data_IF_686387820185
#
_entry.id   IF_686387820185
#
_cell.length_a   1.000
_cell.length_b   1.000
_cell.length_c   1.000
_cell.angle_alpha   90.00
_cell.angle_beta   90.00
_cell.angle_gamma   90.00
#
_symmetry.space_group_name_H-M   'P 1'
#
loop_
_entity.id
_entity.type
_entity.pdbx_description
1 polymer ?
#
# COMPACT_ATOMS: atom_id res chain seq x y z
N UNK A 1 -63.72 12.51 29.40
CA UNK A 1 -63.79 12.76 30.90
C UNK A 1 -62.36 13.09 30.57
N UNK A 2 -62.26 14.41 31.20
CA UNK A 2 -60.46 15.28 31.35
C UNK A 2 -60.00 14.51 32.59
N UNK A 3 -58.75 13.76 31.84
CA UNK A 3 -57.89 12.99 33.11
C UNK A 3 -57.33 14.48 34.12
N UNK A 4 -57.31 14.62 34.78
CA UNK A 4 -56.52 15.42 35.49
C UNK A 4 -55.09 15.18 35.58
N UNK A 5 -53.64 15.42 36.07
CA UNK A 5 -52.89 15.36 35.63
C UNK A 5 -51.94 14.55 36.31
N UNK A 6 -51.03 13.67 36.83
CA UNK A 6 -50.77 13.53 37.91
C UNK A 6 -49.97 14.25 39.12
N UNK A 7 -50.24 13.54 40.29
CA UNK A 7 -49.80 14.95 41.09
C UNK A 7 -48.51 15.30 41.19
N UNK A 8 -48.01 16.39 42.16
CA UNK A 8 -46.80 16.58 41.55
C UNK A 8 -45.40 15.65 42.09
N UNK A 9 -46.19 14.69 43.15
CA UNK A 9 -44.65 13.99 43.88
C UNK A 9 -44.71 12.69 42.97
N UNK A 10 -45.13 12.41 41.78
CA UNK A 10 -45.06 11.43 40.88
C UNK A 10 -43.28 12.28 40.43
N UNK A 11 -42.79 10.68 40.43
CA UNK A 11 -41.06 10.77 39.79
C UNK A 11 -41.08 11.25 38.05
N UNK A 12 -42.07 10.80 37.33
CA UNK A 12 -42.41 11.09 36.31
C UNK A 12 -43.32 12.25 35.85
N UNK A 13 -43.99 13.29 37.07
CA UNK A 13 -44.57 14.23 36.52
C UNK A 13 -43.49 15.42 36.01
N UNK A 14 -43.02 16.09 34.59
CA UNK A 14 -42.86 17.03 34.28
C UNK A 14 -43.51 18.57 34.13
N UNK A 15 -43.13 19.04 35.35
CA UNK A 15 -43.67 20.46 36.00
C UNK A 15 -43.61 21.61 34.40
N UNK A 16 -42.91 21.37 33.49
CA UNK A 16 -42.37 22.61 32.83
C UNK A 16 -43.47 23.03 31.82
N UNK A 17 -44.34 21.54 31.68
CA UNK A 17 -45.98 21.73 30.85
C UNK A 17 -46.33 22.18 31.30
N UNK A 18 -47.32 22.38 32.50
CA UNK A 18 -48.19 23.23 33.32
C UNK A 18 -47.34 24.16 33.34
N UNK A 19 -48.14 25.90 33.34
CA UNK A 19 -47.75 27.05 33.42
C UNK A 19 -48.80 27.72 34.65
N UNK A 20 -50.10 27.34 35.04
CA UNK A 20 -50.68 26.92 36.00
C UNK A 20 -51.55 25.84 36.62
N UNK A 21 -52.01 26.10 38.29
CA UNK A 21 -52.20 25.19 38.86
C UNK A 21 -53.60 24.60 38.31
N UNK A 22 -54.18 24.59 37.19
CA UNK A 22 -55.23 24.25 37.09
C UNK A 22 -55.18 23.74 34.91
N UNK A 23 -53.89 24.18 34.36
CA UNK A 23 -53.43 23.28 33.38
C UNK A 23 -53.98 22.04 33.31
N UNK A 24 -54.58 21.43 32.17
CA UNK A 24 -55.02 20.34 32.25
C UNK A 24 -54.41 20.00 31.12
N UNK A 25 -53.52 18.45 30.39
CA UNK A 25 -53.38 18.48 29.24
C UNK A 25 -54.35 17.80 28.49
N UNK A 26 -55.33 18.48 27.62
CA UNK A 26 -56.22 17.99 26.55
C UNK A 26 -55.85 16.54 26.26
N UNK A 27 -56.32 15.67 25.95
CA UNK A 27 -57.00 14.02 25.63
C UNK A 27 -55.83 14.46 24.20
N UNK A 28 -55.78 15.48 23.34
CA UNK A 28 -55.54 15.56 22.14
C UNK A 28 -53.68 16.00 22.30
N UNK A 29 -53.58 16.55 23.50
CA UNK A 29 -52.18 17.05 24.21
C UNK A 29 -51.41 16.20 24.51
N UNK A 30 -52.31 15.35 25.32
CA UNK A 30 -51.28 14.00 26.39
C UNK A 30 -51.05 12.81 24.87
N UNK A 31 -51.80 12.58 23.88
CA UNK A 31 -51.60 11.70 22.67
C UNK A 31 -50.55 12.10 21.99
N UNK A 32 -50.44 13.57 22.10
CA UNK A 32 -49.11 14.16 20.95
C UNK A 32 -47.86 14.15 21.98
N UNK A 33 -47.68 13.47 23.28
CA UNK A 33 -46.92 14.05 23.99
C UNK A 33 -45.88 11.98 24.85
N UNK A 34 -47.66 11.25 24.81
CA UNK A 34 -47.26 9.57 25.11
C UNK A 34 -47.34 9.73 23.68
N UNK A 35 -46.05 9.21 22.75
CA UNK A 35 -45.89 8.42 21.60
C UNK A 35 -46.85 7.17 21.45
N UNK A 36 -48.46 7.90 21.46
CA UNK A 36 -49.25 6.71 20.58
C UNK A 36 -48.41 5.27 19.47
N UNK A 37 -48.29 4.40 19.90
CA UNK A 37 -47.84 3.51 18.48
C UNK A 37 -48.29 4.09 17.11
N UNK A 38 -47.28 4.38 16.65
CA UNK A 38 -47.92 5.28 14.78
C UNK A 38 -47.69 6.36 15.08
N UNK A 39 -47.57 7.17 15.65
CA UNK A 39 -47.16 8.50 15.24
C UNK A 39 -46.18 9.10 14.91
N UNK A 40 -45.64 10.02 14.30
CA UNK A 40 -44.08 10.92 13.75
C UNK A 40 -43.92 11.77 14.90
N UNK A 41 -42.91 11.81 15.35
CA UNK A 41 -42.47 12.90 16.53
C UNK A 41 -41.48 14.16 16.15
N UNK A 42 -41.19 15.15 15.12
CA UNK A 42 -40.68 16.26 15.08
C UNK A 42 -39.70 16.58 16.16
N UNK A 43 -38.70 16.48 16.69
CA UNK A 43 -37.86 17.09 17.67
C UNK A 43 -36.88 17.51 17.29
N UNK A 44 -36.39 18.90 17.89
CA UNK A 44 -35.29 19.51 17.69
C UNK A 44 -33.72 18.83 18.08
N UNK A 45 -33.89 17.89 19.20
CA UNK A 45 -32.89 17.02 19.09
C UNK A 45 -33.28 15.57 20.14
N UNK A 46 -32.57 14.66 19.64
CA UNK A 46 -33.02 13.24 20.50
C UNK A 46 -32.02 12.99 21.26
N UNK A 47 -31.60 13.42 22.59
CA UNK A 47 -30.73 12.51 23.83
C UNK A 47 -30.50 10.97 23.97
N UNK A 48 -29.94 10.40 23.68
CA UNK A 48 -30.41 8.82 24.03
C UNK A 48 -28.87 9.01 24.92
N UNK A 49 -29.33 8.38 26.56
CA UNK A 49 -27.90 7.83 27.26
C UNK A 49 -27.24 6.38 26.73
N UNK A 50 -27.77 5.53 26.20
CA UNK A 50 -27.51 4.23 26.13
C UNK A 50 -27.29 3.72 24.13
N UNK A 51 -28.64 3.12 24.47
CA UNK A 51 -28.73 2.60 22.59
C UNK A 51 -29.93 2.98 22.04
N UNK A 52 -29.89 3.42 20.49
CA UNK A 52 -31.35 3.29 20.25
C UNK A 52 -31.38 2.06 19.07
N UNK A 53 -32.10 1.46 19.61
CA UNK A 53 -32.67 0.29 18.90
C UNK A 53 -33.73 0.96 17.75
N UNK A 54 -33.77 1.38 16.50
CA UNK A 54 -34.56 1.53 15.86
C UNK A 54 -34.28 0.70 14.35
N UNK A 55 -35.60 0.11 13.99
CA UNK A 55 -36.08 -0.86 12.66
C UNK A 55 -35.34 -0.20 11.48
N UNK A 56 -35.51 1.45 11.08
CA UNK A 56 -34.78 2.00 10.18
C UNK A 56 -34.34 3.36 10.89
N UNK A 57 -33.08 3.92 9.87
CA UNK A 57 -32.55 5.07 10.31
C UNK A 57 -32.82 5.81 9.05
N UNK A 58 -33.68 6.97 8.89
CA UNK A 58 -32.95 7.81 7.90
C UNK A 58 -32.67 9.38 8.69
N UNK A 59 -31.74 9.57 7.23
CA UNK A 59 -30.83 10.75 7.61
C UNK A 59 -31.27 11.90 6.14
N UNK A 60 -32.07 13.33 6.58
CA UNK A 60 -32.12 13.45 5.33
C UNK A 60 -33.03 13.27 4.66
N UNK A 61 -34.13 12.62 4.93
CA UNK A 61 -34.60 12.38 3.94
C UNK A 61 -34.52 10.94 3.12
N UNK A 62 -33.12 10.32 3.44
CA UNK A 62 -32.73 9.07 2.82
C UNK A 62 -32.72 7.64 4.30
N UNK A 63 -33.35 6.70 3.89
CA UNK A 63 -33.06 5.36 4.62
C UNK A 63 -31.21 5.02 4.44
N UNK A 64 -30.74 5.42 5.98
CA UNK A 64 -29.38 4.56 6.10
C UNK A 64 -29.71 3.38 6.29
N UNK A 65 -28.92 2.54 5.48
CA UNK A 65 -28.84 1.03 5.62
C UNK A 65 -27.63 0.62 6.59
N UNK A 66 -27.55 0.79 8.17
CA UNK A 66 -26.81 0.21 8.56
C UNK A 66 -26.22 -1.14 9.31
N UNK A 67 -26.82 -2.11 8.09
CA UNK A 67 -26.74 -3.78 8.19
C UNK A 67 -25.19 -3.68 7.73
N UNK A 68 -24.62 -2.55 7.00
CA UNK A 68 -23.35 -2.44 6.58
C UNK A 68 -22.62 -1.71 7.79
N UNK A 69 -23.01 -1.75 9.05
CA UNK A 69 -21.82 -1.54 10.01
C UNK A 69 -22.26 -2.62 10.80
N UNK A 70 -23.45 -3.24 11.57
CA UNK A 70 -23.89 -4.51 11.93
C UNK A 70 -23.13 -5.61 12.05
N UNK A 71 -21.98 -6.49 13.06
CA UNK A 71 -21.40 -7.64 13.06
C UNK A 71 -20.08 -7.07 12.98
N UNK A 72 -19.75 -5.92 12.65
CA UNK A 72 -18.03 -5.61 12.31
C UNK A 72 -17.20 -5.42 13.65
N UNK A 73 -16.71 -6.35 14.00
CA UNK A 73 -15.44 -5.96 15.16
C UNK A 73 -14.55 -4.90 15.04
N UNK A 74 -14.19 -3.71 16.31
CA UNK A 74 -13.17 -2.34 15.89
C UNK A 74 -12.00 -3.35 15.66
N UNK A 75 -11.49 -2.79 14.09
CA UNK A 75 -10.32 -3.40 14.09
C UNK A 75 -9.92 -4.04 12.60
N UNK A 76 -11.28 -4.35 11.90
CA UNK A 76 -11.66 -5.04 10.94
C UNK A 76 -12.44 -4.88 10.10
N UNK A 77 -12.05 -4.60 8.55
CA UNK A 77 -12.77 -4.95 7.43
C UNK A 77 -13.60 -5.95 6.78
N UNK A 78 -15.24 -6.27 6.97
CA UNK A 78 -16.02 -7.08 6.87
C UNK A 78 -16.29 -7.14 5.57
N UNK A 79 -16.28 -7.82 4.74
CA UNK A 79 -16.87 -7.97 3.39
C UNK A 79 -18.36 -7.64 2.90
N UNK A 80 -18.40 -6.89 2.09
CA UNK A 80 -19.24 -6.27 1.55
C UNK A 80 -19.86 -5.05 2.53
N UNK A 81 -18.75 -3.98 3.29
CA UNK A 81 -19.17 -3.47 4.54
C UNK A 81 -18.63 -2.64 4.00
N UNK A 82 -18.86 -1.08 4.66
CA UNK A 82 -18.20 0.04 4.20
C UNK A 82 -16.43 0.55 5.04
N UNK A 83 -16.05 1.15 4.12
CA UNK A 83 -15.34 1.61 4.28
C UNK A 83 -15.08 3.02 3.85
N UNK A 84 -15.05 3.71 5.13
CA UNK A 84 -15.53 5.30 5.03
C UNK A 84 -13.81 5.99 4.47
N UNK A 85 -14.05 6.90 3.01
CA UNK A 85 -12.83 8.00 3.01
C UNK A 85 -12.92 9.14 3.41
N UNK A 86 -12.23 10.14 3.30
CA UNK A 86 -12.60 11.64 3.12
C UNK A 86 -12.59 11.70 1.35
N UNK A 87 -13.15 13.53 1.63
CA UNK A 87 -13.22 13.67 0.62
C UNK A 87 -12.27 13.34 -0.74
N UNK A 88 -10.95 13.35 -0.46
CA UNK A 88 -10.02 13.17 -1.11
C UNK A 88 -9.98 12.03 -1.88
N UNK A 89 -10.67 11.24 -1.06
CA UNK A 89 -10.40 9.32 -0.76
C UNK A 89 -9.38 8.82 -0.83
N UNK A 90 -8.63 9.60 0.58
CA UNK A 90 -7.37 8.92 1.19
C UNK A 90 -8.15 8.38 2.48
N UNK A 91 -7.20 7.51 2.95
CA UNK A 91 -7.15 6.71 4.42
C UNK A 91 -5.64 6.93 4.71
N UNK A 92 -5.96 6.92 6.19
CA UNK A 92 -4.78 7.07 6.57
C UNK A 92 -4.62 6.78 7.76
N UNK A 93 -3.57 6.68 8.84
CA UNK A 93 -3.53 6.22 10.29
C UNK A 93 -3.92 4.94 10.43
N UNK A 94 -3.83 4.21 9.32
CA UNK A 94 -3.53 2.32 9.42
C UNK A 94 -1.99 2.43 10.45
N UNK A 95 -2.26 1.08 11.28
CA UNK A 95 -0.40 0.86 11.83
C UNK A 95 -0.41 -0.34 11.34
N UNK A 96 -1.02 -1.01 10.34
CA UNK A 96 -0.36 -2.41 9.67
C UNK A 96 -1.45 -2.34 8.52
N UNK A 97 -1.07 -2.83 7.38
CA UNK A 97 -2.01 -2.86 6.01
C UNK A 97 -1.99 -4.53 5.65
N UNK A 98 -2.91 -5.80 5.96
CA UNK A 98 -2.08 -6.58 5.28
C UNK A 98 -3.18 -6.70 4.27
N UNK A 99 -2.81 -7.11 2.54
CA UNK A 99 -3.84 -7.11 1.77
C UNK A 99 -3.16 -8.48 0.51
N UNK A 100 -4.34 -9.36 -0.20
CA UNK A 100 -3.79 -10.36 -0.94
C UNK A 100 -3.20 -9.71 -1.67
N UNK A 101 -3.21 -8.68 -2.64
CA UNK A 101 -3.20 -7.88 -3.35
C UNK A 101 -3.25 -6.56 -3.41
N UNK A 102 -2.07 -5.38 -3.66
CA UNK A 102 -2.10 -4.11 -3.80
C UNK A 102 -1.84 -3.66 -4.98
N UNK A 103 -2.32 -3.02 -5.25
CA UNK A 103 -2.76 -2.31 -7.04
C UNK A 103 -2.50 -1.17 -6.82
N UNK A 104 -1.57 -0.30 -7.24
CA UNK A 104 -1.00 1.47 -6.93
C UNK A 104 0.04 1.78 -7.28
N UNK A 105 0.44 2.96 -7.24
CA UNK A 105 1.56 3.12 -7.30
C UNK A 105 2.35 4.06 -5.55
N UNK A 106 3.60 3.34 -5.29
CA UNK A 106 3.95 3.48 -3.36
C UNK A 106 4.99 4.80 -4.12
N UNK A 107 4.35 6.25 -3.68
CA UNK A 107 4.93 7.28 -3.74
C UNK A 107 6.39 7.74 -2.80
N UNK A 108 6.81 6.82 -1.78
CA UNK A 108 7.31 6.83 -0.66
C UNK A 108 9.06 6.41 -1.62
N UNK A 109 9.71 8.22 -1.88
CA UNK A 109 10.94 7.83 -2.81
C UNK A 109 12.05 6.82 -1.53
N UNK A 110 12.05 6.36 -0.60
CA UNK A 110 12.82 5.77 0.63
C UNK A 110 11.70 4.65 0.98
N UNK A 111 12.19 3.42 0.34
CA UNK A 111 11.44 2.02 0.87
C UNK A 111 12.44 1.09 2.28
N UNK A 112 12.86 1.83 2.95
CA UNK A 112 13.48 0.83 3.76
C UNK A 112 13.36 -0.49 4.21
N UNK A 113 12.15 -0.45 4.18
CA UNK A 113 11.31 -1.99 5.35
C UNK A 113 11.15 -2.84 4.14
N UNK A 114 11.37 -2.84 2.67
CA UNK A 114 11.11 -4.08 2.17
C UNK A 114 12.32 -4.55 2.09
N UNK A 115 11.87 -5.97 2.53
CA UNK A 115 13.60 -7.04 2.62
C UNK A 115 13.26 -8.26 2.15
N UNK A 116 11.94 -8.09 1.00
CA UNK A 116 11.40 -9.44 0.56
C UNK A 116 10.26 -8.65 -0.56
N UNK A 117 10.86 -9.39 -1.79
CA UNK A 117 9.62 -9.14 -3.43
C UNK A 117 10.03 -10.47 -4.00
N UNK A 118 8.56 -10.69 -4.53
CA UNK A 118 8.24 -11.84 -5.69
C UNK A 118 9.41 -11.13 -6.79
N UNK A 119 9.14 -11.83 -7.83
CA UNK A 119 9.71 -11.96 -9.45
C UNK A 119 9.13 -10.88 -9.35
N UNK A 120 9.73 -9.60 -10.43
CA UNK A 120 9.49 -8.50 -11.17
C UNK A 120 9.97 -9.00 -12.73
N UNK A 121 8.92 -8.15 -13.63
CA UNK A 121 8.85 -8.74 -14.91
C UNK A 121 9.61 -7.44 -15.50
N UNK A 122 9.85 -6.40 -14.80
CA UNK A 122 10.31 -5.20 -15.01
C UNK A 122 11.39 -4.76 -14.12
N UNK A 123 12.36 -4.36 -13.77
CA UNK A 123 12.90 -3.12 -12.59
C UNK A 123 13.27 -1.85 -13.67
N UNK A 124 13.06 -0.76 -13.44
CA UNK A 124 13.99 0.59 -13.55
C UNK A 124 14.72 1.42 -12.83
N UNK A 125 15.78 1.27 -13.38
CA UNK A 125 16.51 2.06 -11.68
C UNK A 125 17.10 3.22 -12.89
N UNK A 126 16.90 4.64 -12.02
CA UNK A 126 17.69 5.72 -12.58
C UNK A 126 18.75 6.33 -12.19
N UNK A 127 19.24 5.85 -10.62
CA UNK A 127 20.26 5.41 -10.39
C UNK A 127 21.22 4.51 -10.40
N UNK A 128 22.38 4.37 -9.50
CA UNK A 128 22.71 2.71 -9.01
C UNK A 128 22.34 1.78 -8.62
N UNK A 129 22.66 0.63 -8.92
CA UNK A 129 21.90 -0.89 -8.41
C UNK A 129 23.11 -0.85 -7.03
N UNK A 130 22.77 -1.02 -6.24
CA UNK A 130 23.56 -1.75 -4.94
C UNK A 130 23.13 -2.99 -4.97
N UNK A 131 24.01 -4.24 -5.11
CA UNK A 131 23.41 -5.64 -4.90
C UNK A 131 24.76 -6.45 -3.87
N UNK A 132 24.50 -7.02 -3.57
CA UNK A 132 25.62 -8.16 -2.99
C UNK A 132 25.87 -9.13 -3.94
N UNK A 133 25.43 -9.53 -4.84
CA UNK A 133 25.19 -10.61 -5.69
C UNK A 133 23.66 -10.63 -7.28
N UNK A 134 24.80 -10.08 -8.30
CA UNK A 134 23.75 -10.05 -9.46
C UNK A 134 24.06 -11.30 -9.94
N UNK A 135 22.73 -11.76 -10.17
CA UNK A 135 22.85 -13.10 -11.38
C UNK A 135 21.88 -12.60 -12.41
N UNK A 136 22.20 -13.33 -13.78
CA UNK A 136 21.70 -13.23 -15.06
C UNK A 136 22.72 -12.79 -16.15
N UNK A 137 22.21 -12.55 -17.41
CA UNK A 137 22.67 -11.92 -18.21
C UNK A 137 22.69 -10.11 -18.49
N UNK A 138 23.80 -9.48 -18.71
CA UNK A 138 23.83 -8.17 -19.16
C UNK A 138 23.46 -8.11 -20.48
N UNK A 139 22.60 -7.52 -21.08
CA UNK A 139 22.19 -7.70 -22.08
C UNK A 139 22.81 -6.84 -23.36
N UNK A 140 23.58 -5.62 -23.09
CA UNK A 140 23.69 -4.49 -23.79
C UNK A 140 25.02 -4.93 -24.67
N UNK A 141 24.90 -4.91 -25.72
CA UNK A 141 26.07 -5.00 -26.72
C UNK A 141 27.12 -4.65 -26.16
N UNK A 142 27.05 -3.18 -25.77
CA UNK A 142 28.63 -2.43 -25.42
C UNK A 142 28.34 -1.78 -23.47
N UNK A 143 28.86 -2.63 -22.89
CA UNK A 143 29.02 -2.18 -21.39
C UNK A 143 30.24 -0.91 -21.19
N UNK A 144 30.04 0.14 -22.49
CA UNK A 144 31.44 0.94 -21.94
C UNK A 144 31.51 1.57 -20.38
N UNK A 145 30.69 1.59 -19.24
CA UNK A 145 31.08 1.86 -17.98
C UNK A 145 31.74 0.72 -17.63
N UNK A 146 31.70 -0.35 -17.60
CA UNK A 146 32.37 -1.61 -17.25
C UNK A 146 33.80 -0.78 -17.04
N UNK A 147 34.49 -0.51 -16.02
CA UNK A 147 35.87 -0.38 -15.54
C UNK A 147 36.96 -1.14 -15.17
N UNK A 148 36.37 -1.75 -14.46
CA UNK A 148 37.01 -2.86 -14.09
C UNK A 148 36.22 -4.44 -13.83
N UNK A 149 36.74 -5.59 -13.90
CA UNK A 149 35.86 -6.81 -13.24
C UNK A 149 36.94 -7.70 -12.01
N UNK A 150 35.43 -8.08 -11.72
CA UNK A 150 36.37 -9.40 -10.65
C UNK A 150 36.79 -10.54 -11.05
N UNK A 151 36.81 -11.50 -10.32
CA UNK A 151 37.57 -13.16 -11.22
C UNK A 151 36.36 -13.60 -12.59
N UNK A 152 36.94 -13.73 -13.34
CA UNK A 152 36.11 -14.45 -14.58
C UNK A 152 36.56 -15.93 -14.78
N UNK A 153 35.68 -17.11 -14.45
CA UNK A 153 36.48 -17.94 -14.22
C UNK A 153 35.84 -19.11 -15.05
N UNK A 154 35.09 -18.75 -16.09
CA UNK A 154 34.50 -19.39 -17.43
C UNK A 154 34.17 -19.07 -18.38
N UNK A 155 34.18 -19.20 -19.70
CA UNK A 155 33.36 -18.64 -20.62
C UNK A 155 33.93 -17.46 -21.54
N UNK A 156 35.17 -17.10 -20.68
CA UNK A 156 36.05 -15.56 -21.08
C UNK A 156 36.59 -15.86 -22.55
N UNK A 157 35.81 -15.47 -23.55
CA UNK A 157 35.89 -15.59 -25.30
C UNK A 157 35.95 -14.16 -25.08
N UNK A 158 37.80 -13.36 -24.77
CA UNK A 158 38.18 -11.77 -24.73
C UNK A 158 38.67 -11.57 -26.19
N UNK A 159 38.17 -10.33 -27.19
CA UNK A 159 38.64 -10.47 -28.22
C UNK A 159 38.89 -8.71 -27.83
N UNK A 160 40.25 -8.64 -27.11
CA UNK A 160 40.85 -7.49 -27.02
C UNK A 160 41.26 -6.52 -28.75
N UNK A 161 40.19 -5.64 -28.64
CA UNK A 161 40.28 -4.80 -29.55
C UNK A 161 41.25 -3.52 -29.17
N UNK A 162 43.08 -4.06 -29.27
CA UNK A 162 43.80 -3.02 -28.10
C UNK A 162 44.63 -2.39 -30.10
N UNK A 163 44.31 -1.39 -30.59
CA UNK A 163 44.98 -0.64 -31.84
C UNK A 163 45.32 0.79 -31.43
N UNK A 164 46.74 0.67 -30.76
CA UNK A 164 47.38 1.75 -29.97
C UNK A 164 48.88 1.83 -30.60
N UNK A 165 49.56 2.43 -30.84
CA UNK A 165 50.69 2.10 -31.59
C UNK A 165 51.81 1.86 -30.55
N UNK A 166 51.48 1.65 -29.13
CA UNK A 166 52.76 1.67 -28.16
C UNK A 166 53.06 -0.05 -27.79
N UNK A 167 53.86 -0.44 -28.17
CA UNK A 167 54.72 -2.14 -27.57
C UNK A 167 54.57 -2.14 -26.26
N UNK A 168 53.71 -2.43 -25.46
CA UNK A 168 53.88 -2.88 -24.08
C UNK A 168 53.16 -4.57 -24.08
N UNK A 169 53.98 -4.88 -23.55
CA UNK A 169 53.03 -6.45 -23.24
C UNK A 169 51.55 -6.53 -23.49
N UNK A 170 51.32 -7.42 -24.65
CA UNK A 170 50.06 -7.61 -25.00
C UNK A 170 48.93 -8.43 -24.11
N UNK A 171 49.13 -9.23 -23.54
CA UNK A 171 48.74 -10.62 -22.74
C UNK A 171 49.94 -11.20 -22.09
N UNK A 172 49.89 -11.04 -20.82
CA UNK A 172 50.72 -12.26 -19.60
C UNK A 172 49.61 -13.16 -19.39
N UNK A 173 50.07 -14.41 -19.62
CA UNK A 173 49.28 -15.49 -18.99
C UNK A 173 50.52 -16.10 -18.29
N UNK A 174 49.89 -16.38 -16.76
CA UNK A 174 50.27 -17.08 -15.85
C UNK A 174 49.84 -17.99 -15.29
N UNK A 175 50.13 -19.18 -15.48
CA UNK A 175 50.16 -20.61 -15.13
C UNK A 175 50.33 -21.03 -13.40
N UNK A 176 49.02 -20.99 -12.88
CA UNK A 176 49.30 -21.31 -11.09
C UNK A 176 48.79 -23.25 -10.74
N UNK A 177 48.89 -23.17 -11.96
CA UNK A 177 48.15 -25.04 -11.78
C UNK A 177 49.38 -25.76 -12.15
N UNK A 178 49.09 -26.86 -11.88
CA UNK A 178 50.10 -27.97 -12.15
C UNK A 178 50.27 -28.57 -13.44
N UNK A 179 49.10 -28.52 -14.49
CA UNK A 179 49.25 -28.77 -15.63
C UNK A 179 49.35 -27.77 -16.85
N UNK A 180 50.27 -28.60 -17.71
CA UNK A 180 50.76 -27.30 -19.11
C UNK A 180 49.49 -26.65 -18.98
N UNK A 181 50.12 -25.29 -19.34
CA UNK A 181 49.07 -23.92 -20.22
C UNK A 181 49.45 -24.79 -21.97
N UNK A 182 48.28 -24.23 -22.28
CA UNK A 182 48.60 -24.89 -24.25
C UNK A 182 48.00 -23.40 -24.58
N UNK A 183 49.09 -22.96 -25.29
CA UNK A 183 48.97 -21.79 -25.84
C UNK A 183 49.04 -21.99 -27.32
N UNK A 184 47.62 -21.31 -28.56
CA UNK A 184 47.86 -20.97 -29.68
C UNK A 184 48.01 -19.81 -30.10
N UNK A 185 48.92 -19.48 -30.85
CA UNK A 185 49.24 -17.98 -31.28
C UNK A 185 48.68 -17.96 -32.59
N UNK A 186 47.26 -17.93 -33.00
CA UNK A 186 47.79 -17.30 -34.72
C UNK A 186 47.86 -15.96 -34.83
N UNK A 187 48.37 -15.75 -35.85
CA UNK A 187 48.63 -14.77 -36.26
C UNK A 187 49.14 -14.44 -37.72
N UNK A 188 47.63 -13.65 -38.19
CA UNK A 188 46.86 -13.22 -39.41
C UNK A 188 47.91 -11.89 -40.00
N UNK A 189 48.80 -12.52 -41.03
CA UNK A 189 50.01 -11.31 -41.53
C UNK A 189 49.01 -10.86 -42.67
N UNK A 190 48.91 -9.45 -42.57
CA UNK A 190 48.55 -9.02 -43.98
C UNK A 190 49.37 -8.62 -45.53
N UNK A 191 50.51 -9.17 -45.13
CA UNK A 191 51.43 -9.28 -45.87
C UNK A 191 53.00 -9.91 -45.19
N UNK A 192 53.42 -10.84 -46.11
CA UNK A 192 54.64 -11.40 -45.94
C UNK A 192 55.68 -10.65 -44.97
N UNK A 193 56.20 -10.76 -43.97
CA UNK A 193 57.04 -10.66 -42.72
C UNK A 193 57.71 -11.63 -42.54
N UNK A 194 59.41 -11.73 -42.54
CA UNK A 194 60.26 -12.39 -42.28
C UNK A 194 60.45 -12.32 -40.56
N UNK A 195 60.65 -13.30 -39.72
CA UNK A 195 60.39 -13.66 -38.13
C UNK A 195 61.97 -13.78 -38.25
N UNK A 196 63.22 -12.96 -37.33
CA UNK A 196 64.57 -13.37 -36.96
C UNK A 196 64.02 -14.26 -35.72
N UNK A 197 65.21 -15.16 -35.60
CA UNK A 197 64.56 -15.53 -34.21
C UNK A 197 66.33 -15.36 -33.67
N UNK A 198 66.04 -14.29 -32.42
CA UNK A 198 67.71 -14.21 -31.86
C UNK A 198 68.06 -15.07 -31.25
N UNK A 199 69.19 -15.59 -31.27
CA UNK A 199 70.01 -17.20 -30.71
C UNK A 199 70.09 -17.32 -28.99
#
# INVERSE_FOLDING_TARGET
MSSLPPTTNSPVFNSSFFLRSNDYLTIATADKRYQKLGWIGVFSSLAVAVSLDCGSLTIAGAAVDLSSLSGVTAGTVAASKLLMVDANKDISSFRNLTAVNLTGTLLTAAQPNITSIGTLSSLNVSGGLTASTLTGTLSTAAQPNITSLGTLTTGLQTTINNNTTSFASYARWTNSLTTPMNCVLEMSNIAPRTFELEP
#
